data_IF_377205391546
#
_entry.id   IF_377205391546
#
_cell.length_a   1.000
_cell.length_b   1.000
_cell.length_c   1.000
_cell.angle_alpha   90.00
_cell.angle_beta   90.00
_cell.angle_gamma   90.00
#
_symmetry.space_group_name_H-M   'P 1'
#
loop_
_entity.id
_entity.type
_entity.pdbx_description
1 polymer ?
#
# COMPACT_ATOMS: atom_id res chain seq x y z
N UNK A 1 -4.94 4.15 -10.10
CA UNK A 1 -4.70 4.57 -8.25
C UNK A 1 -3.07 5.34 -8.98
N UNK A 2 -2.73 5.94 -7.60
CA UNK A 2 -1.48 6.77 -7.49
C UNK A 2 -1.01 6.02 -6.45
N UNK A 3 0.25 5.18 -6.78
CA UNK A 3 1.17 4.68 -5.61
C UNK A 3 2.75 6.01 -5.91
N UNK A 4 3.29 5.99 -4.35
CA UNK A 4 4.05 7.08 -4.09
C UNK A 4 4.20 8.16 -5.48
N UNK A 5 3.17 8.69 -5.30
CA UNK A 5 2.84 9.70 -6.49
C UNK A 5 2.81 9.45 -7.67
N UNK A 6 3.35 8.39 -8.23
CA UNK A 6 3.29 7.62 -9.60
C UNK A 6 1.71 7.33 -9.98
N UNK A 7 1.24 7.47 -11.33
CA UNK A 7 -0.03 7.17 -12.17
C UNK A 7 0.26 5.40 -12.24
N UNK A 8 -0.46 4.70 -11.85
CA UNK A 8 -0.61 3.43 -12.50
C UNK A 8 -2.17 2.84 -12.98
N UNK A 9 -1.96 2.43 -13.83
CA UNK A 9 -3.36 1.80 -14.04
C UNK A 9 -3.26 -0.06 -14.08
N UNK A 10 -4.06 -0.39 -13.15
CA UNK A 10 -4.03 -1.62 -12.57
C UNK A 10 -5.30 -2.92 -13.16
N UNK A 11 -5.23 -3.73 -13.95
CA UNK A 11 -5.26 -4.86 -14.35
C UNK A 11 -5.58 -6.28 -13.52
N UNK A 12 -6.80 -6.30 -12.98
CA UNK A 12 -6.98 -7.54 -11.85
C UNK A 12 -7.85 -8.14 -12.19
N UNK A 13 -8.52 -9.74 -11.83
CA UNK A 13 -9.29 -10.70 -12.32
C UNK A 13 -10.40 -10.30 -11.15
N UNK A 14 -9.71 -9.98 -10.29
CA UNK A 14 -10.80 -9.98 -8.72
C UNK A 14 -10.23 -8.90 -7.95
N UNK A 15 -10.90 -8.33 -6.86
CA UNK A 15 -10.96 -7.13 -6.16
C UNK A 15 -9.43 -7.82 -5.24
N UNK A 16 -8.66 -6.87 -5.11
CA UNK A 16 -7.74 -7.46 -3.78
C UNK A 16 -7.44 -6.70 -2.67
N UNK A 17 -7.21 -7.10 -1.42
CA UNK A 17 -6.67 -5.93 -0.12
C UNK A 17 -5.19 -5.40 -0.54
N UNK A 18 -5.55 -4.33 0.07
CA UNK A 18 -4.01 -3.62 0.07
C UNK A 18 -2.89 -4.57 1.07
N UNK A 19 -2.72 -5.35 1.66
CA UNK A 19 -1.92 -6.68 2.09
C UNK A 19 -1.20 -7.52 1.06
N UNK A 20 -2.52 -7.68 0.04
CA UNK A 20 -2.11 -8.49 -0.82
C UNK A 20 -1.12 -7.88 -1.99
N UNK A 21 -1.66 -6.74 -2.04
CA UNK A 21 -1.02 -5.53 -3.23
C UNK A 21 0.61 -5.31 -2.65
N UNK A 22 0.48 -4.89 -1.24
CA UNK A 22 2.36 -5.12 -0.60
C UNK A 22 2.96 -6.38 -0.67
N UNK A 23 2.40 -7.59 -0.81
CA UNK A 23 2.84 -8.77 -0.93
C UNK A 23 3.31 -8.90 -1.84
N UNK A 24 2.29 -8.73 -3.31
CA UNK A 24 2.69 -8.85 -4.54
C UNK A 24 3.87 -7.80 -5.16
N UNK A 25 3.73 -6.92 -4.18
CA UNK A 25 5.10 -5.79 -4.56
C UNK A 25 6.50 -6.12 -3.91
N UNK A 26 6.56 -7.38 -3.07
CA UNK A 26 7.33 -7.27 -2.69
C UNK A 26 7.65 -6.62 -1.20
N UNK A 27 7.00 -6.05 -0.79
CA UNK A 27 7.62 -5.06 0.50
C UNK A 27 7.54 -6.12 1.59
N UNK A 28 8.28 -6.09 2.69
CA UNK A 28 8.52 -6.66 4.13
C UNK A 28 7.44 -5.75 4.61
N UNK A 29 6.64 -6.22 5.38
CA UNK A 29 5.50 -5.83 6.16
C UNK A 29 6.11 -4.69 7.27
N UNK A 30 7.48 -5.44 7.67
CA UNK A 30 7.68 -4.86 9.45
C UNK A 30 8.56 -3.61 9.11
N UNK A 31 8.58 -3.52 7.61
CA UNK A 31 9.25 -2.67 7.05
C UNK A 31 8.75 -0.92 6.43
N UNK A 32 7.43 -0.91 6.95
CA UNK A 32 7.10 -0.18 5.66
C UNK A 32 5.73 0.55 7.29
N UNK A 33 5.51 1.87 6.67
CA UNK A 33 4.72 2.49 7.34
C UNK A 33 3.97 2.62 5.62
N UNK A 34 2.21 2.77 6.14
CA UNK A 34 1.26 3.05 4.45
C UNK A 34 0.67 4.23 4.92
N UNK A 35 0.73 5.25 3.84
CA UNK A 35 -0.57 6.05 3.93
C UNK A 35 -1.43 5.57 2.67
N UNK A 36 -2.86 5.85 3.25
CA UNK A 36 -3.76 5.41 1.97
C UNK A 36 -4.88 6.98 1.84
N UNK A 37 -4.81 7.29 1.29
CA UNK A 37 -5.67 8.28 1.20
C UNK A 37 -5.47 9.39 1.56
N UNK A 38 -4.25 10.42 2.32
CA UNK A 38 -3.86 11.12 3.38
C UNK A 38 -3.72 10.74 4.79
N UNK A 39 -4.51 9.38 4.79
CA UNK A 39 -4.30 8.48 6.37
C UNK A 39 -3.20 7.65 6.66
N UNK A 40 -2.50 8.04 7.43
CA UNK A 40 -1.15 6.82 8.10
C UNK A 40 -1.36 6.20 8.96
N UNK A 41 -1.13 4.35 8.54
CA UNK A 41 -1.43 3.46 9.10
C UNK A 41 -0.15 2.98 9.64
N UNK A 42 -0.11 3.12 11.27
CA UNK A 42 1.23 2.66 11.79
C UNK A 42 1.39 0.98 12.10
N UNK A 43 0.10 0.33 12.33
CA UNK A 43 0.04 -0.82 12.94
C UNK A 43 -0.99 -1.44 10.94
N UNK A 44 0.02 -2.63 10.95
CA UNK A 44 -0.66 -3.48 9.37
C UNK A 44 -2.03 -4.16 10.06
N UNK A 45 -2.25 -3.72 11.07
CA UNK A 45 -4.09 -3.89 11.57
C UNK A 45 -5.10 -3.42 10.53
N UNK A 46 -4.78 -3.03 9.30
CA UNK A 46 -5.32 -2.97 8.38
C UNK A 46 -6.94 -4.29 8.62
N UNK A 47 -7.66 -4.02 8.85
CA UNK A 47 -8.87 -4.25 8.93
C UNK A 47 -8.90 -4.50 6.90
N UNK A 48 -9.29 -5.87 6.45
CA UNK A 48 -8.92 -5.32 4.93
C UNK A 48 -9.77 -4.69 4.11
N UNK A 49 -9.01 -3.72 3.67
CA UNK A 49 -9.32 -3.14 2.91
C UNK A 49 -9.25 -2.98 1.53
N UNK A 50 -10.03 -3.50 0.58
CA UNK A 50 -9.71 -3.52 -0.77
C UNK A 50 -9.51 -2.20 -1.61
N UNK A 51 -8.50 -2.24 -2.34
CA UNK A 51 -7.94 -1.28 -3.25
C UNK A 51 -9.31 -1.34 -4.31
N UNK A 52 -9.33 0.17 -4.01
CA UNK A 52 -10.15 0.96 -5.59
C UNK A 52 -9.31 1.90 -6.50
N UNK A 53 -9.92 2.07 -7.72
CA UNK A 53 -9.22 2.49 -8.72
C UNK A 53 -8.95 3.49 -8.72
N UNK A 54 -9.00 4.53 -7.89
CA UNK A 54 -8.70 5.89 -7.44
C UNK A 54 -8.26 6.16 -6.13
N UNK A 55 -7.82 5.15 -5.61
CA UNK A 55 -6.80 4.96 -4.12
C UNK A 55 -5.59 5.49 -4.40
N UNK A 56 -4.90 6.96 -3.41
CA UNK A 56 -3.77 6.68 -3.21
C UNK A 56 -2.79 6.14 -2.11
N UNK A 57 -1.85 5.64 -2.55
CA UNK A 57 -1.32 5.26 -1.60
C UNK A 57 0.11 5.26 -1.83
N UNK A 58 0.66 6.07 -0.27
CA UNK A 58 2.02 6.18 -0.21
C UNK A 58 2.86 5.20 0.49
N UNK A 59 3.87 4.17 0.31
CA UNK A 59 4.76 3.39 0.70
C UNK A 59 6.11 4.58 1.79
N UNK A 60 6.12 4.21 2.64
CA UNK A 60 7.16 4.90 3.29
C UNK A 60 8.11 3.62 3.79
N UNK A 61 9.40 3.42 3.51
CA UNK A 61 10.12 2.31 4.02
C UNK A 61 11.09 3.31 5.09
N UNK A 62 11.22 2.12 6.07
CA UNK A 62 11.86 2.25 7.37
C UNK A 62 13.04 1.80 7.11
N UNK A 63 14.01 3.01 6.67
CA UNK A 63 15.65 2.45 6.67
C UNK A 63 16.57 2.71 7.68
N UNK A 64 17.14 1.62 7.77
CA UNK A 64 18.24 1.84 9.27
C UNK A 64 19.24 2.33 8.69
N UNK A 65 19.88 3.25 9.17
CA UNK A 65 21.17 4.09 9.28
C UNK A 65 20.98 4.83 10.56
N UNK A 66 21.72 4.56 11.20
CA UNK A 66 21.95 5.69 12.08
C UNK A 66 21.74 7.09 11.84
#
# INVERSE_FOLDING_TARGET
MTLNNDQYKIFTIQPFQIFEFLEFLNYPKDLIILEHNGKINNKLTLRSKYIKRDDKIEIITIVGGG
#
